data_IF_247199591831
#
_entry.id   IF_247199591831
#
_cell.length_a   1.000
_cell.length_b   1.000
_cell.length_c   1.000
_cell.angle_alpha   90.00
_cell.angle_beta   90.00
_cell.angle_gamma   90.00
#
_symmetry.space_group_name_H-M   'P 1'
#
loop_
_entity.id
_entity.type
_entity.pdbx_description
1 polymer ?
#
# COMPACT_ATOMS: atom_id res chain seq x y z
N UNK A 1 12.29 0.81 -4.07
CA UNK A 1 10.77 2.07 -4.02
C UNK A 1 11.29 2.90 -5.41
N UNK A 2 11.96 3.14 -5.06
CA UNK A 2 12.46 4.82 -6.61
C UNK A 2 12.79 4.33 -7.78
N UNK A 3 13.24 3.05 -8.05
CA UNK A 3 13.25 2.59 -9.73
C UNK A 3 11.74 2.31 -9.83
N UNK A 4 10.52 1.96 -9.34
CA UNK A 4 9.60 1.83 -9.91
C UNK A 4 8.43 3.23 -9.81
N UNK A 5 9.03 4.22 -8.92
CA UNK A 5 8.20 6.03 -8.84
C UNK A 5 8.45 6.57 -10.66
N UNK A 6 9.68 6.22 -10.46
CA UNK A 6 10.37 6.45 -11.60
C UNK A 6 9.86 6.09 -13.15
N UNK A 7 9.91 4.72 -13.06
CA UNK A 7 9.41 4.00 -14.33
C UNK A 7 8.12 3.94 -14.29
N UNK A 8 7.18 4.47 -12.91
CA UNK A 8 5.74 4.16 -13.29
C UNK A 8 5.39 6.07 -13.73
N UNK A 9 5.99 6.96 -13.67
CA UNK A 9 6.10 8.27 -13.81
C UNK A 9 4.40 8.74 -13.37
N UNK A 10 4.07 9.24 -14.80
CA UNK A 10 2.77 9.61 -14.92
C UNK A 10 1.64 8.75 -14.83
N UNK A 11 1.79 6.99 -14.99
CA UNK A 11 1.38 6.12 -15.24
C UNK A 11 0.02 5.91 -13.38
N UNK A 12 0.04 6.52 -12.90
CA UNK A 12 -0.58 6.18 -11.80
C UNK A 12 -1.31 7.33 -11.24
N UNK A 13 -1.11 8.57 -12.45
CA UNK A 13 -2.22 10.10 -12.49
C UNK A 13 -3.67 9.65 -12.04
N UNK A 14 -4.26 8.88 -12.67
CA UNK A 14 -5.76 8.51 -12.19
C UNK A 14 -5.96 7.52 -11.62
N UNK A 15 -4.80 6.75 -11.17
CA UNK A 15 -5.55 5.70 -10.13
C UNK A 15 -6.32 6.35 -8.78
N UNK A 16 -6.78 5.95 -8.43
CA UNK A 16 -8.07 6.56 -7.45
C UNK A 16 -7.42 5.35 -5.87
N UNK A 17 -7.42 4.34 -6.35
CA UNK A 17 -7.25 3.30 -4.98
C UNK A 17 -6.17 2.16 -5.27
N UNK A 18 -5.16 1.73 -4.71
CA UNK A 18 -4.10 0.89 -4.76
C UNK A 18 -4.34 -0.22 -3.72
N UNK A 19 -4.13 -1.22 -4.19
CA UNK A 19 -3.83 -2.14 -3.29
C UNK A 19 -2.32 -2.86 -3.55
N UNK A 20 -2.03 -3.15 -2.45
CA UNK A 20 -0.81 -3.50 -2.12
C UNK A 20 -1.03 -5.31 -1.64
N UNK A 21 -0.99 -6.66 -2.32
CA UNK A 21 -1.18 -7.90 -1.90
C UNK A 21 0.55 -8.25 -1.64
N UNK A 22 0.18 -8.78 -0.14
CA UNK A 22 1.26 -9.44 0.26
C UNK A 22 2.68 -8.28 0.56
N UNK A 23 1.83 -6.80 0.96
CA UNK A 23 2.80 -5.68 0.80
C UNK A 23 3.78 -5.62 2.41
N UNK A 24 4.19 -6.64 3.11
CA UNK A 24 4.58 -6.63 4.14
C UNK A 24 3.43 -5.42 5.30
N UNK A 25 4.74 -5.15 6.23
CA UNK A 25 4.22 -3.57 6.94
C UNK A 25 3.42 -2.31 6.21
N UNK A 26 3.47 -2.55 4.70
CA UNK A 26 2.92 -1.55 4.15
C UNK A 26 3.79 -0.12 4.24
N UNK A 27 5.09 -0.45 3.62
CA UNK A 27 6.05 0.44 3.35
C UNK A 27 5.83 0.82 1.99
N UNK A 28 6.06 -0.01 1.08
CA UNK A 28 6.06 0.29 -0.08
C UNK A 28 4.48 1.50 -0.76
N UNK A 29 3.59 1.09 -0.13
CA UNK A 29 2.08 1.47 -0.62
C UNK A 29 2.44 2.89 -0.21
N UNK A 30 2.94 3.19 1.19
CA UNK A 30 3.08 4.31 1.88
C UNK A 30 3.59 5.53 1.41
N UNK A 31 4.73 4.71 0.70
CA UNK A 31 5.78 5.83 -0.40
C UNK A 31 5.23 5.92 -1.47
N UNK A 32 4.44 5.04 -1.78
CA UNK A 32 3.45 5.44 -3.15
C UNK A 32 1.93 6.35 -3.22
N UNK A 33 1.69 6.13 -1.96
CA UNK A 33 0.47 7.34 -1.10
C UNK A 33 1.23 8.93 -0.94
N UNK A 34 2.31 8.85 -0.37
CA UNK A 34 3.26 9.99 -0.36
C UNK A 34 3.74 10.97 -1.29
N UNK A 35 4.14 10.23 -2.63
CA UNK A 35 3.75 10.35 -3.65
C UNK A 35 2.60 10.94 -4.49
N UNK A 36 1.80 10.54 -4.40
CA UNK A 36 0.56 10.37 -4.92
C UNK A 36 -0.99 10.69 -3.88
N UNK A 37 -0.78 11.31 -3.23
CA UNK A 37 -1.67 12.01 -1.96
C UNK A 37 -3.27 11.47 -2.63
N UNK A 38 -3.49 11.63 -3.93
CA UNK A 38 -4.93 11.20 -4.45
C UNK A 38 -5.59 10.17 -4.39
N UNK A 39 -4.18 8.92 -4.32
CA UNK A 39 -4.30 7.87 -4.08
C UNK A 39 -4.95 7.38 -2.79
N UNK A 40 -5.82 6.71 -3.00
CA UNK A 40 -6.16 5.60 -1.22
C UNK A 40 -5.55 4.25 -1.18
N UNK A 41 -4.88 4.10 -0.21
CA UNK A 41 -3.72 2.90 0.14
C UNK A 41 -3.67 2.18 0.84
N UNK A 42 -3.87 0.91 0.45
CA UNK A 42 -4.76 -0.40 0.99
C UNK A 42 -3.63 -0.92 1.21
N UNK A 43 -2.55 -1.81 2.32
CA UNK A 43 -1.67 -2.72 2.60
C UNK A 43 -2.94 -3.92 2.67
N UNK A 44 -2.90 -4.83 2.02
CA UNK A 44 -3.06 -6.17 2.20
C UNK A 44 -2.26 -7.38 2.68
N UNK A 45 -2.22 -8.01 3.76
CA UNK A 45 -1.46 -8.71 4.03
C UNK A 45 -2.28 -10.25 5.26
N UNK A 46 -1.41 -11.04 5.62
CA UNK A 46 -1.70 -12.29 6.71
C UNK A 46 -2.03 -11.12 8.21
N UNK A 47 -2.76 -11.72 8.68
CA UNK A 47 -3.17 -11.20 9.89
C UNK A 47 -1.62 -10.58 11.20
N UNK A 48 -1.40 -11.98 11.44
CA UNK A 48 -0.13 -11.35 12.00
C UNK A 48 0.92 -10.48 11.25
N UNK A 49 1.10 -10.63 10.06
CA UNK A 49 2.08 -9.31 9.26
C UNK A 49 1.31 -8.39 9.72
N UNK A 50 -0.05 -8.08 9.15
CA UNK A 50 -0.46 -6.51 9.64
C UNK A 50 -0.75 -5.81 10.89
N UNK A 51 -0.29 -6.98 12.11
CA UNK A 51 -0.63 -6.71 13.31
C UNK A 51 0.79 -6.11 14.07
N UNK A 52 1.79 -6.11 13.16
CA UNK A 52 3.37 -5.55 12.93
C UNK A 52 3.61 -4.18 12.36
N UNK A 53 2.36 -3.76 11.64
CA UNK A 53 2.47 -2.66 10.71
C UNK A 53 2.37 -1.55 11.41
N UNK A 54 3.49 -0.54 11.67
CA UNK A 54 3.33 0.71 11.88
C UNK A 54 1.55 1.63 10.98
N UNK A 55 1.59 2.88 11.82
CA UNK A 55 0.48 3.26 11.03
C UNK A 55 1.65 4.17 9.95
N UNK A 56 0.63 4.47 8.68
CA UNK A 56 1.27 5.16 7.60
C UNK A 56 -0.24 5.85 7.35
N UNK A 57 0.09 8.03 6.96
CA UNK A 57 -0.45 8.46 6.76
C UNK A 57 -1.57 8.15 5.60
N UNK A 58 -2.63 7.99 4.94
CA UNK A 58 -3.23 7.46 4.24
C UNK A 58 -3.32 6.42 3.36
N UNK A 59 -3.06 5.20 4.19
CA UNK A 59 -2.73 4.21 4.17
C UNK A 59 -3.73 3.42 5.34
N UNK A 60 -4.53 2.29 4.58
CA UNK A 60 -5.00 1.52 5.61
C UNK A 60 -4.69 0.01 5.15
N UNK A 61 -4.60 -0.83 6.60
CA UNK A 61 -3.92 -2.20 7.06
C UNK A 61 -5.06 -3.04 6.51
N UNK A 62 -5.71 -4.22 5.82
CA UNK A 62 -6.45 -5.04 5.60
C UNK A 62 -5.56 -6.26 5.90
N UNK A 63 -6.77 -6.87 6.67
CA UNK A 63 -6.30 -8.59 6.40
C UNK A 63 -7.12 -9.54 6.15
N UNK A 64 -6.72 -10.70 5.71
CA UNK A 64 -7.21 -12.19 5.10
C UNK A 64 -8.12 -12.14 6.14
N UNK A 65 -9.70 -12.84 5.79
CA UNK A 65 -10.68 -13.57 6.72
C UNK A 65 -10.12 -14.95 7.04
N UNK A 66 -10.40 -15.45 6.11
CA UNK A 66 -10.22 -16.48 5.14
C UNK A 66 -9.16 -17.59 6.19
N UNK A 67 -9.17 -18.17 7.65
CA UNK A 67 -8.64 -18.84 8.37
C UNK A 67 -9.53 -20.15 8.04
N UNK A 68 -9.24 -21.65 7.12
CA UNK A 68 -9.74 -22.87 7.33
C UNK A 68 -8.62 -23.34 8.63
#
# INVERSE_FOLDING_TARGET
MRAFLLQYGDGLKDVETLVDVGGGTGRHVAEIVQNYPHIKGINFDLPHVVATAPPYDGVSHMRIVLQF
#
